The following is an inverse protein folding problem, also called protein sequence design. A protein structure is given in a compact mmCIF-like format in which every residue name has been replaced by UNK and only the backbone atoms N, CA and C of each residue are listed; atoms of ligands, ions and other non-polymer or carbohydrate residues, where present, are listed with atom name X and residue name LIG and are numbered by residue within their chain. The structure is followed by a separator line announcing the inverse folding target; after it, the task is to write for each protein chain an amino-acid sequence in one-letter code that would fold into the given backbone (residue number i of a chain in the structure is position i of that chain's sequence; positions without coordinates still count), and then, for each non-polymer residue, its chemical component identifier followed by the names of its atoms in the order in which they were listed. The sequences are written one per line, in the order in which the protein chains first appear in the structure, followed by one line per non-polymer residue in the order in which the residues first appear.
data_IF_036177741712
#
_entry.id   IF_036177741712
#
_cell.length_a   1.000
_cell.length_b   1.000
_cell.length_c   1.000
_cell.angle_alpha   90.00
_cell.angle_beta   90.00
_cell.angle_gamma   90.00
#
_symmetry.space_group_name_H-M   'P 1'
#
loop_
_entity.id
_entity.type
_entity.pdbx_description
1 polymer ?
#
# COMPACT_ATOMS: atom_id res chain seq x y z
N UNK A 1 11.95 9.27 -6.54
CA UNK A 1 11.31 7.83 -6.77
C UNK A 1 11.52 7.12 -8.10
N UNK A 2 10.80 7.78 -9.45
CA UNK A 2 11.63 7.18 -10.49
C UNK A 2 12.98 7.02 -10.68
N UNK A 3 13.71 7.29 -10.34
CA UNK A 3 15.19 7.56 -10.17
C UNK A 3 16.07 6.24 -9.80
N UNK A 4 15.19 5.86 -8.66
CA UNK A 4 15.27 5.06 -7.35
C UNK A 4 15.38 3.67 -8.95
N UNK A 5 13.69 3.63 -8.81
CA UNK A 5 13.01 2.25 -9.58
C UNK A 5 14.27 1.91 -10.62
N UNK A 6 14.55 3.38 -11.94
CA UNK A 6 15.39 2.63 -13.03
C UNK A 6 16.76 2.33 -12.65
N UNK A 7 17.55 2.83 -11.38
CA UNK A 7 18.59 1.93 -10.99
C UNK A 7 18.28 0.67 -10.39
N UNK A 8 17.37 0.49 -9.78
CA UNK A 8 17.02 -0.73 -9.25
C UNK A 8 16.66 -1.99 -10.30
N UNK A 9 16.04 -1.45 -11.64
CA UNK A 9 15.52 -2.14 -12.47
C UNK A 9 16.00 -1.91 -13.45
N UNK A 10 16.74 -1.80 -14.47
CA UNK A 10 17.34 -1.23 -15.25
C UNK A 10 16.26 -1.78 -16.74
N UNK A 11 15.74 -2.98 -16.47
CA UNK A 11 14.60 -3.29 -17.44
C UNK A 11 13.57 -2.41 -17.69
N UNK A 12 13.07 -2.03 -16.18
CA UNK A 12 11.79 -1.15 -16.32
C UNK A 12 12.08 0.14 -17.18
N UNK A 13 11.01 0.53 -17.87
CA UNK A 13 11.08 1.71 -18.89
C UNK A 13 9.75 2.97 -17.64
N UNK A 14 10.47 3.92 -17.00
CA UNK A 14 10.03 4.41 -16.25
C UNK A 14 9.20 6.08 -16.99
N UNK A 15 8.66 6.17 -16.33
CA UNK A 15 7.62 7.67 -16.74
C UNK A 15 7.76 8.33 -15.90
N UNK A 16 7.03 9.57 -16.00
CA UNK A 16 6.59 10.87 -15.36
C UNK A 16 4.99 11.22 -15.98
N UNK A 17 4.06 10.50 -15.32
CA UNK A 17 2.78 11.06 -15.94
C UNK A 17 1.78 10.86 -14.58
N UNK A 18 0.88 11.63 -14.74
CA UNK A 18 -0.67 11.26 -14.04
C UNK A 18 -1.31 9.95 -14.81
N UNK A 19 -1.94 9.22 -13.40
CA UNK A 19 -2.57 7.73 -13.63
C UNK A 19 -3.80 8.25 -14.83
N UNK A 20 -4.33 9.68 -14.88
CA UNK A 20 -5.43 9.48 -15.67
C UNK A 20 -4.92 10.02 -17.71
N UNK A 21 -3.36 9.62 -17.88
CA UNK A 21 -2.52 10.15 -18.77
C UNK A 21 -1.24 8.93 -18.83
N UNK A 22 -1.41 7.78 -19.07
CA UNK A 22 -0.60 7.21 -18.93
C UNK A 22 0.61 7.26 -20.30
N UNK A 23 1.44 7.05 -20.24
CA UNK A 23 2.28 7.57 -21.52
C UNK A 23 2.32 6.27 -22.86
N UNK A 24 1.25 5.37 -22.83
CA UNK A 24 1.18 4.42 -23.72
C UNK A 24 0.35 3.98 -24.59
N UNK A 25 0.37 3.44 -25.61
CA UNK A 25 -0.49 2.80 -26.46
C UNK A 25 -1.64 2.49 -25.93
N UNK A 26 -2.75 2.95 -27.04
CA UNK A 26 -4.32 2.28 -26.26
C UNK A 26 -4.03 0.84 -26.85
N UNK A 27 -5.02 -0.26 -25.69
CA UNK A 27 -4.58 -1.41 -25.63
C UNK A 27 -3.80 -2.25 -25.97
N UNK A 28 -2.55 -1.77 -25.12
CA UNK A 28 -0.97 -2.01 -25.55
C UNK A 28 -0.15 -2.96 -24.25
N UNK A 29 -0.98 -2.69 -23.04
CA UNK A 29 -1.22 -3.16 -21.46
C UNK A 29 -1.78 -4.86 -21.47
N UNK A 30 -1.27 -5.99 -20.91
CA UNK A 30 -2.03 -6.94 -20.05
C UNK A 30 -2.40 -7.34 -19.04
N UNK A 31 -1.72 -5.96 -18.00
CA UNK A 31 -2.04 -5.63 -16.91
C UNK A 31 -1.76 -4.36 -16.70
N UNK A 32 -2.52 -3.45 -15.23
CA UNK A 32 -1.93 -2.27 -14.86
C UNK A 32 -1.80 -3.10 -13.17
N UNK A 33 -1.05 -2.09 -12.66
CA UNK A 33 -0.80 -2.96 -10.94
C UNK A 33 -1.02 -1.59 -10.25
N UNK A 34 -1.49 -1.29 -9.11
CA UNK A 34 -1.51 0.12 -8.32
C UNK A 34 -1.58 -0.68 -6.72
N UNK A 35 -0.13 -0.29 -6.34
CA UNK A 35 -0.42 -0.63 -5.08
C UNK A 35 0.32 0.40 -4.02
N UNK A 36 -1.11 0.39 -3.03
CA UNK A 36 -1.10 1.51 -1.59
C UNK A 36 -1.71 2.80 -2.56
N UNK A 37 -1.74 3.09 -3.53
CA UNK A 37 -2.00 4.44 -4.13
C UNK A 37 -2.81 4.74 -4.88
N UNK A 38 -3.75 3.62 -5.14
CA UNK A 38 -5.33 4.04 -5.46
C UNK A 38 -6.08 4.99 -4.85
N UNK A 39 -5.87 5.39 -3.65
CA UNK A 39 -6.68 6.43 -2.92
C UNK A 39 -6.37 7.74 -3.16
N UNK A 40 -5.31 8.42 -3.98
CA UNK A 40 -4.66 9.56 -4.43
C UNK A 40 -5.04 9.83 -5.60
N UNK A 41 -5.89 8.77 -6.18
CA UNK A 41 -6.27 9.14 -7.90
C UNK A 41 -7.55 9.63 -7.44
N UNK A 42 -8.22 10.43 -8.86
CA UNK A 42 -9.37 10.43 -9.27
C UNK A 42 -9.60 9.16 -10.40
N UNK A 43 -10.16 8.09 -9.14
CA UNK A 43 -10.84 7.18 -9.68
C UNK A 43 -11.46 6.61 -11.20
N UNK A 44 -12.54 7.59 -11.30
CA UNK A 44 -13.69 8.03 -12.81
C UNK A 44 -12.51 8.26 -13.54
N UNK A 45 -12.00 9.06 -13.44
CA UNK A 45 -10.98 9.72 -14.84
C UNK A 45 -9.93 8.30 -14.99
N UNK A 46 -9.19 8.10 -14.11
CA UNK A 46 -8.43 6.46 -13.72
C UNK A 46 -8.85 5.10 -14.46
N UNK A 47 -9.95 5.05 -14.10
CA UNK A 47 -10.82 3.82 -15.01
C UNK A 47 -10.64 4.05 -16.35
N UNK A 48 -11.34 5.29 -16.90
CA UNK A 48 -11.25 5.56 -17.81
C UNK A 48 -9.68 5.63 -18.78
N UNK A 49 -9.21 5.66 -17.93
CA UNK A 49 -7.67 5.68 -18.73
C UNK A 49 -7.18 4.28 -18.89
N UNK A 50 -7.48 3.29 -17.66
CA UNK A 50 -7.11 2.17 -17.29
C UNK A 50 -7.51 1.49 -18.40
N UNK A 51 -9.28 1.66 -18.50
CA UNK A 51 -9.70 0.70 -20.28
C UNK A 51 -9.25 1.18 -21.20
N UNK A 52 -8.74 1.97 -21.32
CA UNK A 52 -7.97 2.76 -22.89
C UNK A 52 -6.41 1.87 -23.44
N UNK A 53 -6.09 2.20 -22.48
CA UNK A 53 -4.54 0.85 -22.05
C UNK A 53 -4.74 -0.15 -22.54
N UNK A 54 -5.38 -1.19 -21.53
CA UNK A 54 -5.94 -2.71 -21.43
C UNK A 54 -5.84 -3.13 -22.52
N UNK A 55 -5.53 -3.93 -22.68
CA UNK A 55 -5.75 -5.23 -24.62
C UNK A 55 -7.23 -5.74 -23.80
N UNK A 56 -7.47 -6.32 -24.65
CA UNK A 56 -8.60 -7.08 -24.60
C UNK A 56 -8.87 -7.84 -23.14
N UNK A 57 -9.25 -8.42 -22.65
CA UNK A 57 -9.08 -9.78 -21.25
C UNK A 57 -8.26 -9.29 -20.41
N UNK A 58 -7.54 -7.67 -20.74
CA UNK A 58 -6.44 -7.39 -19.36
C UNK A 58 -7.15 -7.16 -18.06
N UNK A 59 -6.42 -6.55 -17.27
CA UNK A 59 -6.73 -6.22 -16.00
C UNK A 59 -6.47 -4.99 -15.18
N UNK A 60 -6.75 -4.59 -14.35
CA UNK A 60 -6.00 -3.89 -13.27
C UNK A 60 -6.29 -4.82 -11.69
N UNK A 61 -4.97 -4.82 -11.28
CA UNK A 61 -4.92 -5.19 -9.93
C UNK A 61 -4.79 -4.52 -8.77
N UNK A 62 -5.66 -3.98 -7.92
CA UNK A 62 -4.95 -3.28 -6.56
C UNK A 62 -4.80 -3.91 -5.62
N UNK A 63 -3.71 -3.19 -4.87
CA UNK A 63 -3.22 -4.21 -3.90
C UNK A 63 -2.83 -2.95 -2.46
N UNK A 64 -3.33 -3.36 -1.22
CA UNK A 64 -3.18 -2.47 -0.05
C UNK A 64 -2.77 -3.35 0.96
N UNK A 65 -1.24 -3.50 1.66
CA UNK A 65 -0.87 -3.79 2.61
C UNK A 65 -1.46 -3.18 4.04
N UNK A 66 -2.02 -3.81 5.11
CA UNK A 66 -2.37 -3.30 5.67
C UNK A 66 -2.13 -3.97 7.13
N UNK A 67 -1.86 -3.59 8.44
CA UNK A 67 -1.70 -4.48 9.60
C UNK A 67 -3.40 -5.69 10.04
N UNK A 68 -2.95 -6.37 10.09
CA UNK A 68 -3.74 -7.47 10.63
C UNK A 68 -4.38 -6.93 12.02
N UNK A 69 -5.71 -7.63 12.45
CA UNK A 69 -5.63 -7.11 13.56
C UNK A 69 -5.04 -7.79 14.93
N UNK A 70 -4.43 -6.96 15.98
CA UNK A 70 -3.44 -6.84 16.70
C UNK A 70 -4.10 -8.42 17.53
N UNK A 71 -3.34 -8.93 18.12
CA UNK A 71 -3.81 -10.47 19.04
C UNK A 71 -2.67 -9.71 20.74
N UNK A 72 -1.62 -9.74 20.02
CA UNK A 72 -0.83 -9.84 20.87
C UNK A 72 -0.87 -8.34 21.77
N UNK A 73 -0.68 -8.20 23.01
CA UNK A 73 -0.61 -6.45 23.41
C UNK A 73 0.55 -5.96 23.05
N UNK A 74 1.41 -6.14 22.73
CA UNK A 74 2.68 -5.48 22.24
C UNK A 74 2.28 -5.15 20.80
N UNK A 75 1.75 -6.19 20.07
CA UNK A 75 1.19 -5.40 18.62
C UNK A 75 -0.21 -4.50 19.13
N UNK A 76 -0.44 -4.18 19.84
CA UNK A 76 -1.36 -2.53 20.29
C UNK A 76 -0.26 -1.62 20.36
N UNK A 77 0.65 -1.62 21.36
CA UNK A 77 1.89 -1.02 21.73
C UNK A 77 2.35 -0.40 20.60
N UNK A 78 2.99 -1.41 19.67
CA UNK A 78 3.73 -1.01 18.58
C UNK A 78 2.49 -0.38 17.26
N UNK A 79 1.50 -0.36 17.35
CA UNK A 79 0.73 0.57 16.35
C UNK A 79 0.59 2.13 16.40
N UNK A 80 1.43 2.83 15.60
CA UNK A 80 1.26 4.23 15.62
C UNK A 80 -0.04 4.45 15.26
N UNK A 81 -0.04 5.89 16.06
CA UNK A 81 -1.63 6.65 15.53
C UNK A 81 -1.93 6.72 13.83
N UNK A 82 -1.06 6.78 13.56
CA UNK A 82 -0.49 6.37 11.68
C UNK A 82 -1.11 5.39 11.14
N UNK A 83 -0.48 4.00 11.57
CA UNK A 83 -1.08 2.85 11.50
C UNK A 83 -2.53 2.41 11.61
N UNK A 84 -2.84 2.88 13.06
CA UNK A 84 -3.90 3.16 13.05
C UNK A 84 -5.20 3.61 12.52
N UNK A 85 -4.75 4.54 11.81
CA UNK A 85 -5.55 5.26 11.16
C UNK A 85 -5.76 4.74 9.63
N UNK A 86 -4.58 4.35 9.06
CA UNK A 86 -4.10 4.01 7.79
C UNK A 86 -4.90 2.32 8.26
N UNK A 87 -5.16 1.93 8.99
CA UNK A 87 -5.63 0.25 9.13
C UNK A 87 -7.25 0.54 9.08
N UNK A 88 -7.75 1.98 10.02
CA UNK A 88 -9.17 1.82 9.62
C UNK A 88 -9.46 2.37 8.44
N UNK A 89 -8.98 3.53 7.86
CA UNK A 89 -8.99 3.90 6.65
C UNK A 89 -9.02 2.95 5.59
N UNK A 90 -8.23 2.07 5.29
CA UNK A 90 -8.02 1.06 4.92
C UNK A 90 -9.07 -0.12 5.06
N UNK A 91 -9.59 -0.49 6.24
CA UNK A 91 -10.19 -1.22 5.78
C UNK A 91 -11.80 -1.21 6.77
N UNK A 92 -12.33 -0.28 6.92
CA UNK A 92 -13.67 0.31 7.00
C UNK A 92 -14.44 -0.05 5.78
N UNK A 93 -15.65 -0.59 5.71
CA UNK A 93 -16.07 -1.23 4.39
C UNK A 93 -17.03 0.05 3.96
N UNK A 94 -16.99 1.17 4.24
CA UNK A 94 -17.80 2.32 3.16
C UNK A 94 -16.34 2.94 2.80
N UNK A 95 -15.23 3.20 3.53
CA UNK A 95 -14.11 3.48 2.96
C UNK A 95 -13.83 3.01 1.73
N UNK A 96 -13.68 1.47 1.50
CA UNK A 96 -13.10 0.50 0.31
C UNK A 96 -14.38 0.54 -0.63
N UNK A 97 -15.74 0.19 -0.07
CA UNK A 97 -16.77 0.12 -1.42
C UNK A 97 -16.73 1.80 -1.36
N UNK A 98 -16.46 2.93 -1.56
CA UNK A 98 -16.34 4.38 -1.88
C UNK A 98 -15.27 4.18 -3.17
N UNK A 99 -14.20 3.62 -2.39
CA UNK A 99 -12.96 3.85 -3.20
C UNK A 99 -13.23 3.00 -4.87
N UNK A 100 -14.22 1.44 -4.55
CA UNK A 100 -14.22 0.82 -5.39
C UNK A 100 -15.75 1.52 -6.38
N UNK A 101 -16.25 2.05 -5.87
CA UNK A 101 -17.40 2.66 -6.58
C UNK A 101 -17.58 3.10 -7.52
N UNK A 102 -16.23 2.98 -8.15
CA UNK A 102 -16.39 3.14 -9.88
C UNK A 102 -16.09 2.17 -10.59
N UNK A 103 -16.36 0.85 -9.77
CA UNK A 103 -16.13 -0.45 -10.86
C UNK A 103 -17.44 -1.14 -10.59
N UNK A 104 -18.13 -1.97 -11.77
CA UNK A 104 -19.46 -2.36 -11.74
C UNK A 104 -19.01 -4.15 -10.21
N UNK A 105 -19.46 -4.17 -9.16
CA UNK A 105 -19.28 -5.27 -8.52
C UNK A 105 -19.04 -6.31 -8.89
N UNK A 106 -19.63 -7.04 -10.01
CA UNK A 106 -19.93 -8.38 -10.82
C UNK A 106 -18.82 -8.43 -11.50
N UNK A 107 -17.96 -7.66 -11.51
CA UNK A 107 -16.71 -7.26 -12.78
C UNK A 107 -15.46 -7.10 -11.34
N UNK A 108 -15.68 -7.44 -10.04
CA UNK A 108 -14.78 -7.62 -9.24
C UNK A 108 -14.07 -8.73 -8.77
N UNK A 109 -12.99 -9.06 -8.24
CA UNK A 109 -12.77 -10.46 -7.85
C UNK A 109 -12.00 -9.76 -6.18
N UNK A 110 -12.02 -10.21 -5.13
CA UNK A 110 -11.08 -9.86 -3.83
C UNK A 110 -10.86 -10.64 -2.99
N UNK A 111 -9.32 -10.84 -3.07
CA UNK A 111 -8.71 -11.63 -1.95
C UNK A 111 -7.67 -11.10 -1.10
N UNK A 112 -7.80 -11.79 0.19
CA UNK A 112 -6.91 -11.64 1.27
C UNK A 112 -6.14 -12.61 1.60
N UNK A 113 -4.67 -12.23 1.77
CA UNK A 113 -2.91 -13.02 2.00
C UNK A 113 -2.62 -12.59 3.51
N UNK A 114 -2.59 -13.44 4.23
CA UNK A 114 -2.19 -12.81 5.25
C UNK A 114 -0.59 -13.40 5.03
N UNK A 115 0.11 -12.15 5.89
CA UNK A 115 1.89 -12.72 5.86
C UNK A 115 2.27 -12.11 7.06
N UNK A 116 3.30 -12.55 7.49
CA UNK A 116 4.37 -12.20 8.26
C UNK A 116 5.89 -11.15 7.84
N UNK A 117 5.78 -10.35 8.82
CA UNK A 117 6.90 -8.96 8.52
C UNK A 117 7.47 -9.49 9.72
N UNK A 118 9.09 -10.17 10.48
CA UNK A 118 9.71 -9.84 10.97
C UNK A 118 10.37 -8.43 11.45
N UNK A 119 10.03 -8.08 12.35
CA UNK A 119 10.52 -6.75 12.68
C UNK A 119 11.63 -6.34 13.87
N UNK A 120 12.54 -5.56 13.39
CA UNK A 120 13.99 -5.56 13.84
C UNK A 120 13.72 -3.63 15.02
N UNK A 121 14.53 -3.17 15.35
CA UNK A 121 14.28 -1.76 16.05
C UNK A 121 14.58 -0.75 14.98
N UNK A 122 15.52 -1.70 14.12
CA UNK A 122 16.16 -0.69 13.29
C UNK A 122 14.83 -0.67 12.07
N UNK A 123 14.56 -1.72 11.55
CA UNK A 123 13.48 -1.59 10.42
C UNK A 123 11.79 -0.97 10.51
N UNK A 124 12.19 -1.34 11.56
CA UNK A 124 10.96 -0.46 12.53
C UNK A 124 10.81 1.25 11.97
N UNK A 125 11.76 1.68 12.82
CA UNK A 125 12.54 2.84 12.23
C UNK A 125 12.15 3.17 10.85
N UNK A 126 12.95 2.55 10.09
CA UNK A 126 13.11 2.71 8.74
C UNK A 126 12.33 2.44 7.70
N UNK A 127 11.00 1.68 7.93
CA UNK A 127 9.27 1.67 7.56
C UNK A 127 8.73 2.89 8.00
N UNK A 128 8.87 3.42 9.44
CA UNK A 128 8.49 4.74 9.55
C UNK A 128 8.50 5.93 9.12
N UNK A 129 9.55 5.86 8.20
CA UNK A 129 10.52 6.73 8.32
C UNK A 129 9.99 7.26 6.60
N UNK A 130 9.60 6.23 6.09
CA UNK A 130 8.26 6.12 4.86
C UNK A 130 7.39 6.62 4.96
N UNK A 131 7.18 6.70 5.91
CA UNK A 131 5.22 7.25 5.97
C UNK A 131 5.28 8.95 5.20
N UNK A 132 3.81 9.46 4.75
CA UNK A 132 4.27 10.66 4.19
C UNK A 132 3.97 11.56 5.51
N UNK A 133 3.20 11.13 6.40
CA UNK A 133 2.81 11.66 8.05
C UNK A 133 4.47 11.95 8.19
N UNK A 134 5.31 11.30 8.43
CA UNK A 134 6.79 11.21 9.15
C UNK A 134 7.62 11.88 7.84
N UNK A 135 7.65 12.00 6.42
CA UNK A 135 8.06 12.66 5.39
C UNK A 135 8.05 14.36 6.26
N UNK A 136 6.42 14.46 5.68
CA UNK A 136 5.95 16.13 6.29
C UNK A 136 6.29 16.44 7.57
N UNK A 137 6.63 16.01 7.89
CA UNK A 137 7.22 16.33 9.80
C UNK A 137 8.26 17.21 10.01
N UNK A 138 8.37 18.07 10.60
CA UNK A 138 9.44 19.03 11.01
C UNK A 138 10.80 18.00 11.46
N UNK A 139 11.68 17.91 10.83
CA UNK A 139 12.90 16.64 11.18
C UNK A 139 13.65 16.64 12.12
N UNK A 140 13.12 17.26 13.46
CA UNK A 140 13.86 17.58 14.63
C UNK A 140 12.33 16.01 15.55
N UNK A 141 11.09 16.93 15.12
CA UNK A 141 10.12 15.84 16.00
C UNK A 141 10.09 14.75 15.54
N UNK A 142 10.72 14.75 13.72
CA UNK A 142 10.90 13.21 12.87
C UNK A 142 11.60 12.33 13.75
N UNK A 143 12.94 12.90 13.75
CA UNK A 143 13.83 12.30 14.44
C UNK A 143 13.82 11.51 16.29
N UNK A 144 12.89 12.35 16.67
CA UNK A 144 12.48 12.05 18.45
C UNK A 144 11.52 10.67 18.00
N UNK A 145 10.55 10.82 16.97
CA UNK A 145 9.57 10.30 16.64
C UNK A 145 10.19 8.58 16.29
N UNK A 146 11.26 8.69 15.36
CA UNK A 146 11.87 7.45 14.95
C UNK A 146 12.53 6.79 16.01
N UNK A 147 13.04 7.64 17.20
CA UNK A 147 14.36 6.72 17.74
C UNK A 147 12.99 6.25 19.19
N UNK A 148 11.97 6.89 19.18
CA UNK A 148 11.11 6.70 20.34
C UNK A 148 10.24 5.17 19.70
N UNK A 149 10.46 5.10 18.66
CA UNK A 149 9.41 4.01 18.10
C UNK A 149 10.31 2.50 17.71
N UNK A 150 11.80 3.03 17.19
CA UNK A 150 13.20 1.98 17.62
C UNK A 150 13.16 1.24 19.16
N UNK A 151 13.22 2.50 20.01
CA UNK A 151 13.53 2.01 21.63
C UNK A 151 12.29 1.31 22.24
N UNK A 152 10.93 1.75 21.72
CA UNK A 152 9.80 1.19 21.91
C UNK A 152 10.01 -0.72 21.68
N UNK A 153 10.44 -0.83 20.73
CA UNK A 153 10.02 -2.19 19.86
C UNK A 153 11.75 -3.24 20.68
N UNK A 154 12.69 -1.84 20.78
CA UNK A 154 13.98 -2.71 21.21
C UNK A 154 13.70 -3.13 23.05
N UNK A 155 13.03 -2.44 23.80
CA UNK A 155 12.24 -2.77 25.16
C UNK A 155 11.30 -4.12 24.88
N UNK A 156 10.37 -3.73 24.38
CA UNK A 156 9.45 -5.54 23.84
C UNK A 156 10.45 -6.45 23.39
N UNK A 157 11.24 -6.13 22.61
CA UNK A 157 12.23 -7.19 22.23
C UNK A 157 13.06 -8.01 23.43
N UNK A 158 13.82 -7.35 24.28
CA UNK A 158 14.33 -7.65 25.60
C UNK A 158 13.75 -7.85 26.68
N UNK A 159 12.35 -7.66 26.90
CA UNK A 159 11.49 -8.60 27.70
C UNK A 159 11.15 -9.96 27.50
N UNK A 160 10.98 -9.96 25.83
CA UNK A 160 10.25 -11.35 25.32
C UNK A 160 11.92 -12.07 24.97
N UNK A 161 13.04 -12.16 25.07
CA UNK A 161 14.39 -12.12 25.42
C UNK A 161 14.61 -12.71 23.81
N UNK A 162 14.17 -11.60 22.78
CA UNK A 162 14.83 -11.67 21.26
C UNK A 162 15.27 -10.26 20.77
N UNK A 163 15.73 -10.52 19.60
CA UNK A 163 15.70 -9.69 18.87
C UNK A 163 15.11 -8.96 17.69
N UNK A 164 14.35 -9.52 17.53
CA UNK A 164 12.94 -9.52 16.39
C UNK A 164 11.41 -10.16 16.53
N UNK A 165 10.14 -9.60 16.22
CA UNK A 165 8.96 -10.42 16.54
C UNK A 165 8.46 -9.79 15.09
N UNK A 166 7.84 -10.87 14.73
CA UNK A 166 6.85 -11.86 13.38
C UNK A 166 5.79 -10.91 14.03
N UNK A 167 5.51 -9.46 12.99
CA UNK A 167 4.28 -8.64 13.16
C UNK A 167 3.64 -9.51 11.86
N UNK A 168 2.13 -9.38 11.91
CA UNK A 168 1.14 -10.09 11.10
C UNK A 168 0.45 -8.98 10.05
N UNK A 169 0.64 -9.26 9.19
CA UNK A 169 -0.14 -8.23 7.87
C UNK A 169 -0.83 -8.91 7.25
N UNK A 170 -1.53 -8.28 6.72
CA UNK A 170 -2.94 -8.54 5.43
C UNK A 170 -2.44 -7.57 4.24
N UNK A 171 -2.77 -8.35 3.06
CA UNK A 171 -2.22 -8.03 1.62
C UNK A 171 -4.07 -7.97 1.05
N UNK A 172 -4.71 -6.85 1.38
CA UNK A 172 -5.72 -6.94 0.37
C UNK A 172 -5.56 -6.58 -1.08
N UNK A 173 -6.38 -7.62 -1.92
CA UNK A 173 -6.19 -7.22 -3.71
C UNK A 173 -7.69 -7.72 -4.25
N UNK A 174 -7.83 -6.67 -4.99
CA UNK A 174 -9.09 -6.33 -5.58
C UNK A 174 -8.30 -6.75 -7.12
N UNK A 175 -8.90 -7.68 -7.90
CA UNK A 175 -8.62 -7.85 -9.73
C UNK A 175 -10.22 -6.96 -10.47
N UNK A 176 -10.04 -6.44 -11.16
CA UNK A 176 -10.99 -5.59 -12.00
C UNK A 176 -10.85 -6.28 -13.02
N UNK A 177 -11.60 -6.91 -14.33
CA UNK A 177 -11.39 -7.25 -15.23
C UNK A 177 -12.48 -6.68 -16.14
N UNK A 178 -12.10 -5.82 -17.13
CA UNK A 178 -13.18 -4.86 -17.85
C UNK A 178 -13.89 -5.36 -19.03
N UNK A 179 -15.43 -5.84 -18.86
CA UNK A 179 -16.03 -6.18 -19.76
C UNK A 179 -15.87 -5.39 -21.34
N UNK A 180 -15.80 -6.42 -22.43
CA UNK A 180 -16.47 -5.13 -23.94
C UNK A 180 -17.19 -4.40 -23.72
N UNK A 181 -17.00 -3.17 -24.35
CA UNK A 181 -18.25 -2.95 -24.35
C UNK A 181 -19.51 -3.42 -25.05
N UNK A 182 -20.71 -3.12 -24.96
CA UNK A 182 -21.73 -3.99 -25.88
C UNK A 182 -22.11 -3.57 -27.57
#
# INVERSE_FOLDING_TARGET
MLAVLARNNPAARCYESDSTAIPVEDRSLDAVLVADAWHWFDAEATVTEVRRVLKPGGWLGLVWNVLADPVEPWEFELASEAEMFDRETKRDADGVAKRLSCFPEDELERHQFAWKWVLTPENRAANLATTSMLIAMDPKQRAERLHAARSELQRICDAAGTTSLPIRREASCVRWTPRPPA
#
